data_IF_693687369732
#
_entry.id   IF_693687369732
#
_cell.length_a   1.000
_cell.length_b   1.000
_cell.length_c   1.000
_cell.angle_alpha   90.00
_cell.angle_beta   90.00
_cell.angle_gamma   90.00
#
_symmetry.space_group_name_H-M   'P 1'
#
loop_
_entity.id
_entity.type
_entity.pdbx_description
1 polymer ?
#
# COMPACT_ATOMS: atom_id res chain seq x y z
N UNK A 1 -3.23 9.43 -7.78
CA UNK A 1 -4.47 8.56 -8.27
C UNK A 1 -3.73 7.71 -8.83
N UNK A 2 -4.22 6.39 -8.58
CA UNK A 2 -3.87 4.96 -8.54
C UNK A 2 -5.44 4.64 -9.12
N UNK A 3 -5.69 3.97 -10.14
CA UNK A 3 -6.86 3.06 -10.90
C UNK A 3 -6.67 1.81 -10.28
N UNK A 4 -7.87 0.97 -10.11
CA UNK A 4 -7.82 -0.29 -10.12
C UNK A 4 -7.19 -1.36 -10.87
N UNK A 5 -7.36 -0.92 -12.45
CA UNK A 5 -6.30 -1.58 -13.56
C UNK A 5 -4.55 -1.36 -13.81
N UNK A 6 -4.40 -0.62 -12.63
CA UNK A 6 -3.41 -0.21 -12.38
C UNK A 6 -2.46 1.25 -13.22
N UNK A 7 -3.69 2.15 -13.68
CA UNK A 7 -3.30 3.33 -14.11
C UNK A 7 -2.92 4.48 -13.29
N UNK A 8 -1.99 5.04 -13.09
CA UNK A 8 -1.73 6.26 -12.44
C UNK A 8 -2.00 7.48 -13.29
N UNK A 9 -1.95 8.73 -12.73
CA UNK A 9 -2.12 9.96 -12.77
C UNK A 9 -1.51 11.37 -11.72
N UNK A 10 -1.26 12.31 -11.64
CA UNK A 10 -1.09 13.47 -10.77
C UNK A 10 -2.00 14.05 -11.20
N UNK A 11 -2.85 14.96 -10.22
CA UNK A 11 -3.75 15.37 -9.84
C UNK A 11 -3.02 17.17 -9.25
N UNK A 12 -3.29 18.45 -9.65
CA UNK A 12 -3.06 19.18 -8.82
C UNK A 12 -3.97 20.02 -8.08
N UNK A 13 -3.24 20.27 -6.47
CA UNK A 13 -4.27 20.47 -5.57
C UNK A 13 -4.29 19.58 -4.42
N UNK A 14 -4.94 19.59 -3.40
CA UNK A 14 -4.98 18.54 -2.26
C UNK A 14 -6.72 18.04 -2.68
N UNK A 15 -7.43 19.41 -2.80
CA UNK A 15 -8.85 18.97 -2.26
C UNK A 15 -9.93 18.35 -4.29
N UNK A 16 -8.65 17.45 -4.52
CA UNK A 16 -9.57 16.81 -5.38
C UNK A 16 -10.51 15.63 -5.46
N UNK A 17 -11.66 15.98 -6.04
CA UNK A 17 -12.38 14.59 -6.06
C UNK A 17 -12.16 13.03 -6.53
N UNK A 18 -11.29 12.76 -6.09
CA UNK A 18 -10.47 11.36 -6.48
C UNK A 18 -11.74 10.52 -7.10
N UNK A 19 -12.82 10.29 -6.00
CA UNK A 19 -13.41 9.42 -7.05
C UNK A 19 -14.49 9.67 -8.31
N UNK A 20 -14.85 10.74 -8.47
CA UNK A 20 -15.62 11.74 -9.50
C UNK A 20 -14.56 11.83 -10.55
N UNK A 21 -13.79 11.43 -10.59
CA UNK A 21 -12.57 11.95 -12.04
C UNK A 21 -13.17 10.99 -12.85
N UNK A 22 -12.65 10.78 -14.18
CA UNK A 22 -13.14 9.97 -15.03
C UNK A 22 -11.86 9.40 -15.49
N UNK A 23 -12.82 7.53 -14.99
CA UNK A 23 -11.95 6.50 -15.27
C UNK A 23 -12.12 5.74 -16.71
N UNK A 24 -11.25 4.75 -17.14
CA UNK A 24 -11.43 4.32 -18.06
C UNK A 24 -12.60 3.35 -18.03
N UNK A 25 -13.44 2.53 -19.32
CA UNK A 25 -14.14 2.18 -19.24
C UNK A 25 -14.26 0.25 -18.33
N UNK A 26 -14.95 0.54 -17.18
CA UNK A 26 -14.54 -1.03 -16.55
C UNK A 26 -13.59 -0.68 -15.35
N UNK A 27 -12.98 0.54 -14.84
CA UNK A 27 -11.90 0.78 -14.66
C UNK A 27 -12.72 1.70 -12.94
N UNK A 28 -12.10 2.03 -11.76
CA UNK A 28 -12.13 2.55 -10.89
C UNK A 28 -11.52 3.00 -9.80
N UNK A 29 -11.47 3.68 -9.05
CA UNK A 29 -10.63 4.53 -8.13
C UNK A 29 -10.52 3.39 -6.92
N UNK A 30 -9.22 2.81 -6.71
CA UNK A 30 -8.87 2.06 -5.62
C UNK A 30 -8.19 2.61 -4.60
N UNK A 31 -7.23 3.86 -4.97
CA UNK A 31 -5.99 4.34 -4.07
C UNK A 31 -5.64 5.76 -4.15
N UNK A 32 -5.49 6.52 -3.38
CA UNK A 32 -4.30 7.96 -3.93
C UNK A 32 -3.74 8.40 -2.19
N UNK A 33 -2.39 9.11 -3.23
CA UNK A 33 -1.62 9.54 -2.06
C UNK A 33 -1.43 10.93 -2.32
N UNK A 34 -1.38 12.02 -1.09
CA UNK A 34 -1.39 13.20 -0.81
C UNK A 34 0.30 13.65 -0.72
N UNK A 35 0.49 14.50 -1.61
CA UNK A 35 2.04 14.96 -1.20
C UNK A 35 2.73 15.45 -2.47
N UNK A 36 4.02 16.32 -2.20
CA UNK A 36 4.77 17.38 -3.11
C UNK A 36 5.09 16.90 -4.09
N UNK A 37 4.64 17.88 -5.54
CA UNK A 37 5.27 16.97 -6.37
C UNK A 37 6.78 16.40 -7.05
N UNK A 38 7.72 17.52 -6.05
CA UNK A 38 9.20 16.87 -5.98
C UNK A 38 9.28 15.79 -5.01
N UNK A 39 8.33 14.88 -4.76
CA UNK A 39 8.44 13.68 -3.76
C UNK A 39 8.45 12.83 -4.38
N UNK A 40 8.84 11.46 -4.03
CA UNK A 40 8.46 10.12 -4.78
C UNK A 40 7.39 10.01 -3.85
N UNK A 41 6.76 9.13 -5.07
CA UNK A 41 5.34 8.16 -4.43
C UNK A 41 5.95 6.60 -4.69
N UNK A 42 5.57 6.33 -3.63
CA UNK A 42 5.53 4.61 -3.82
C UNK A 42 4.36 4.22 -3.97
N UNK A 43 4.72 2.83 -5.26
CA UNK A 43 3.55 1.93 -5.05
C UNK A 43 3.68 0.64 -4.74
N UNK A 44 2.68 -0.19 -4.09
CA UNK A 44 3.11 -1.76 -3.44
C UNK A 44 1.94 -2.15 -4.72
N UNK A 45 2.74 -3.46 -4.84
CA UNK A 45 2.01 -4.48 -5.59
C UNK A 45 1.26 -6.11 -4.69
N UNK A 46 0.63 -6.76 -5.67
CA UNK A 46 0.00 -7.85 -4.87
C UNK A 46 1.07 -9.09 -4.29
N UNK A 47 2.61 -8.79 -5.35
CA UNK A 47 3.34 -9.98 -4.65
C UNK A 47 4.49 -9.04 -3.54
N UNK A 48 4.18 -8.00 -2.82
CA UNK A 48 4.66 -7.23 -1.45
C UNK A 48 6.16 -6.40 -2.48
N UNK A 49 6.05 -6.18 -3.13
CA UNK A 49 7.14 -5.20 -3.94
C UNK A 49 6.82 -3.83 -3.83
N UNK A 50 7.46 -2.90 -3.40
CA UNK A 50 7.52 -1.52 -3.59
C UNK A 50 8.38 -1.47 -5.08
N UNK A 51 7.67 -0.13 -5.87
CA UNK A 51 8.16 0.57 -6.47
C UNK A 51 8.14 2.27 -6.30
N UNK A 52 8.70 3.00 -7.15
CA UNK A 52 8.96 4.30 -6.59
C UNK A 52 9.14 5.20 -7.74
N UNK A 53 8.69 6.19 -8.28
CA UNK A 53 8.58 7.35 -8.94
C UNK A 53 8.63 8.65 -8.87
N UNK A 54 8.92 9.71 -9.31
CA UNK A 54 9.13 10.98 -8.47
C UNK A 54 7.37 11.74 -9.08
N UNK A 55 6.69 12.17 -7.89
CA UNK A 55 5.01 12.93 -8.68
C UNK A 55 5.25 13.47 -9.40
N UNK A 56 6.14 14.56 -9.88
CA UNK A 56 5.87 15.09 -10.83
C UNK A 56 6.44 14.79 -12.56
N UNK A 57 6.87 13.20 -12.29
CA UNK A 57 7.08 12.44 -13.86
C UNK A 57 5.85 11.64 -14.20
N UNK A 58 4.80 11.88 -13.30
CA UNK A 58 3.45 10.98 -13.82
C UNK A 58 2.48 12.25 -14.39
N UNK A 59 1.58 11.45 -15.67
CA UNK A 59 0.93 12.08 -16.41
C UNK A 59 -0.39 13.20 -15.43
N UNK A 60 -0.55 14.19 -15.80
CA UNK A 60 -1.42 15.07 -15.49
C UNK A 60 -2.78 14.10 -15.49
N UNK A 61 -4.03 14.66 -14.71
CA UNK A 61 -5.03 13.79 -14.00
C UNK A 61 -6.26 14.71 -15.53
N UNK A 62 -5.95 15.36 -16.12
CA UNK A 62 -6.68 16.08 -17.15
C UNK A 62 -7.17 14.95 -18.11
N UNK A 63 -5.61 13.86 -18.24
CA UNK A 63 -6.43 12.85 -19.38
C UNK A 63 -6.60 11.54 -18.16
N UNK A 64 -6.71 10.24 -18.65
CA UNK A 64 -7.14 9.27 -17.82
C UNK A 64 -6.06 8.19 -17.14
N UNK A 65 -4.85 9.08 -17.46
CA UNK A 65 -3.33 9.07 -17.32
C UNK A 65 -2.67 7.58 -18.14
N UNK A 66 -1.71 6.98 -17.36
CA UNK A 66 -1.00 5.83 -18.35
C UNK A 66 -0.80 4.91 -17.18
N UNK A 67 -0.57 3.34 -17.90
CA UNK A 67 -0.65 2.35 -17.31
C UNK A 67 0.98 1.99 -16.48
N UNK A 68 0.84 1.71 -14.91
CA UNK A 68 2.14 2.06 -14.52
C UNK A 68 3.34 0.89 -14.62
N UNK A 69 2.59 -0.33 -15.30
CA UNK A 69 3.33 -1.23 -15.62
C UNK A 69 4.62 -0.84 -16.86
N UNK A 70 3.93 0.79 -17.54
CA UNK A 70 5.05 0.89 -18.48
C UNK A 70 5.98 2.02 -17.94
N UNK A 71 5.80 2.12 -16.38
CA UNK A 71 7.06 3.24 -15.83
C UNK A 71 8.11 1.97 -15.11
N UNK A 72 7.46 1.25 -14.46
CA UNK A 72 7.96 -0.19 -14.05
C UNK A 72 7.94 -1.58 -13.95
N UNK A 73 8.59 -2.23 -13.65
CA UNK A 73 8.69 -3.86 -14.38
C UNK A 73 8.24 -4.57 -12.92
N UNK A 74 6.50 -4.57 -12.81
CA UNK A 74 6.04 -5.42 -12.24
C UNK A 74 6.55 -6.98 -12.22
N UNK A 75 6.63 -8.10 -11.93
CA UNK A 75 6.09 -9.60 -11.74
C UNK A 75 5.02 -9.52 -12.38
N UNK A 76 5.19 -10.84 -13.70
CA UNK A 76 3.97 -11.17 -14.62
C UNK A 76 2.60 -11.04 -14.16
N UNK A 77 1.35 -10.88 -13.92
CA UNK A 77 0.25 -10.95 -13.49
C UNK A 77 0.37 -9.77 -11.77
N UNK A 78 1.06 -9.00 -11.38
CA UNK A 78 0.78 -8.72 -10.26
C UNK A 78 0.29 -6.84 -10.63
N UNK A 79 -0.71 -6.68 -10.05
CA UNK A 79 -1.58 -5.82 -9.79
C UNK A 79 -1.09 -4.90 -8.83
N UNK A 80 -1.64 -3.64 -8.76
CA UNK A 80 -1.26 -2.60 -7.93
C UNK A 80 -1.71 -2.77 -6.78
N UNK A 81 -1.94 -2.44 -5.32
CA UNK A 81 -2.63 -2.03 -4.65
C UNK A 81 -2.46 -0.61 -3.55
N UNK A 82 -1.24 -0.19 -3.71
CA UNK A 82 -1.28 1.12 -3.32
C UNK A 82 -0.52 2.00 -3.76
N UNK A 83 -0.69 3.61 -3.71
CA UNK A 83 0.09 4.21 -3.77
C UNK A 83 0.13 4.89 -2.03
N UNK A 84 1.60 5.73 -2.08
CA UNK A 84 1.41 5.36 -0.63
C UNK A 84 2.98 7.20 -1.24
N UNK A 85 2.91 8.04 -0.24
CA UNK A 85 3.69 9.53 -0.20
C UNK A 85 3.57 9.56 1.39
N UNK A 86 5.05 9.81 1.85
CA UNK A 86 5.14 10.52 3.11
C UNK A 86 6.99 11.23 3.20
N UNK A 87 6.92 11.09 4.56
CA UNK A 87 8.34 12.22 4.89
C UNK A 87 9.21 10.75 4.87
N UNK A 88 10.36 10.73 5.33
CA UNK A 88 11.17 9.46 5.31
C UNK A 88 10.96 8.83 6.83
N UNK A 89 11.08 9.49 7.60
CA UNK A 89 10.15 9.40 8.88
C UNK A 89 9.25 8.84 9.11
N UNK A 90 8.34 8.80 8.00
CA UNK A 90 6.90 8.09 8.45
C UNK A 90 6.52 6.75 8.52
N UNK A 91 5.72 6.22 9.20
CA UNK A 91 5.57 4.72 9.34
C UNK A 91 4.37 4.60 8.81
N UNK A 92 4.49 2.92 8.58
CA UNK A 92 3.04 2.25 7.64
C UNK A 92 3.26 0.57 8.49
N UNK A 93 1.86 0.25 9.12
CA UNK A 93 1.72 -1.24 8.89
C UNK A 93 1.39 -1.78 7.60
N UNK A 94 2.31 -2.80 7.51
CA UNK A 94 2.37 -3.61 6.29
C UNK A 94 2.04 -4.93 6.59
N UNK A 95 1.07 -5.08 5.81
CA UNK A 95 0.05 -6.46 6.13
C UNK A 95 -0.41 -7.53 5.32
N UNK A 96 -0.43 -8.94 5.40
CA UNK A 96 -1.38 -9.69 4.69
C UNK A 96 -2.65 -10.17 5.42
N UNK A 97 -3.06 -10.50 4.89
CA UNK A 97 -4.75 -10.98 5.11
C UNK A 97 -4.39 -12.54 5.83
N UNK A 98 -3.74 -13.09 5.49
CA UNK A 98 -3.03 -14.09 6.46
C UNK A 98 -2.57 -13.70 7.94
N UNK A 99 -3.04 -12.61 8.71
CA UNK A 99 -2.86 -12.30 10.01
C UNK A 99 -1.25 -12.03 10.08
N UNK A 100 -0.71 -11.64 9.13
CA UNK A 100 1.12 -11.18 9.13
C UNK A 100 1.07 -9.59 9.32
N UNK A 101 1.83 -9.14 10.20
CA UNK A 101 2.35 -7.47 10.15
C UNK A 101 3.27 -7.11 10.54
N UNK A 102 4.18 -5.96 10.25
CA UNK A 102 4.78 -5.10 10.92
C UNK A 102 4.89 -3.58 10.52
N UNK A 103 6.02 -2.82 11.30
CA UNK A 103 5.69 -1.45 10.89
C UNK A 103 7.11 -1.25 10.22
N UNK A 104 7.12 -0.10 8.92
CA UNK A 104 8.01 -0.34 7.81
C UNK A 104 8.38 1.74 8.23
N UNK A 105 9.22 2.03 8.10
CA UNK A 105 9.51 2.81 7.35
C UNK A 105 9.13 3.54 6.04
N UNK A 106 9.10 4.64 5.92
CA UNK A 106 8.87 5.68 4.20
C UNK A 106 9.73 4.96 3.68
N UNK A 107 11.19 5.25 4.44
CA UNK A 107 12.63 5.20 3.26
C UNK A 107 13.05 4.13 3.00
N UNK A 108 12.18 2.97 4.02
CA UNK A 108 12.53 1.50 3.33
C UNK A 108 11.56 1.29 2.54
N UNK A 109 10.40 1.55 2.09
CA UNK A 109 9.84 1.70 0.97
C UNK A 109 10.19 2.12 -0.76
N UNK A 110 11.05 3.23 -0.62
CA UNK A 110 11.73 3.72 -1.47
C UNK A 110 12.22 2.35 -2.39
N UNK A 111 12.21 2.42 -3.37
CA UNK A 111 13.30 1.92 -4.58
C UNK A 111 13.54 2.46 -6.11
N UNK A 112 15.10 2.31 -6.05
CA UNK A 112 15.34 2.94 -6.99
C UNK A 112 15.73 2.46 -8.12
N UNK A 113 15.56 1.18 -8.26
CA UNK A 113 15.16 0.27 -9.62
C UNK A 113 13.97 0.08 -10.24
N UNK A 114 14.14 0.24 -11.69
CA UNK A 114 12.34 0.08 -11.91
C UNK A 114 11.67 -1.39 -12.07
N UNK A 115 12.45 -2.88 -11.38
CA UNK A 115 12.28 -3.97 -11.22
C UNK A 115 11.54 -4.04 -9.69
N UNK A 116 11.74 -2.88 -8.84
CA UNK A 116 11.31 -2.64 -7.52
C UNK A 116 11.77 -3.52 -6.51
N UNK A 117 11.79 -3.30 -5.01
CA UNK A 117 12.33 -4.08 -4.38
C UNK A 117 11.09 -4.89 -3.22
N UNK A 118 11.74 -5.93 -3.19
CA UNK A 118 10.80 -6.83 -2.31
C UNK A 118 10.55 -6.40 -0.71
N UNK A 119 9.31 -5.81 -0.12
CA UNK A 119 9.12 -5.12 0.94
C UNK A 119 8.68 -6.37 1.91
N UNK A 120 7.24 -6.60 1.79
CA UNK A 120 6.65 -7.67 2.05
C UNK A 120 6.63 -8.94 1.45
N UNK A 121 6.92 -10.29 2.71
CA UNK A 121 6.82 -11.25 2.42
C UNK A 121 5.43 -12.55 2.74
N UNK A 122 4.98 -12.12 1.27
CA UNK A 122 4.00 -12.85 0.87
C UNK A 122 3.31 -14.35 0.95
N UNK A 123 2.86 -14.81 2.07
CA UNK A 123 2.58 -16.30 2.41
C UNK A 123 1.64 -16.67 1.31
N UNK A 124 2.09 -17.93 0.93
CA UNK A 124 1.13 -18.77 0.15
C UNK A 124 -0.16 -18.82 -0.09
N UNK A 125 -1.31 -17.85 -0.92
CA UNK A 125 -2.36 -17.91 -1.21
C UNK A 125 -3.16 -16.47 -0.27
N UNK A 126 -2.35 -15.85 0.43
CA UNK A 126 -2.56 -14.68 0.90
C UNK A 126 -2.23 -13.73 -0.04
N UNK A 127 -3.16 -12.20 0.23
CA UNK A 127 -3.12 -11.18 -0.11
C UNK A 127 -2.49 -10.14 0.38
N UNK A 128 -1.63 -9.30 0.08
CA UNK A 128 -1.27 -7.99 0.55
C UNK A 128 -2.75 -7.12 1.20
N UNK A 129 -2.38 -6.53 2.26
CA UNK A 129 -3.72 -5.16 2.50
C UNK A 129 -2.73 -4.25 2.13
N UNK A 130 -3.49 -2.81 1.85
CA UNK A 130 -3.30 -1.58 1.42
C UNK A 130 -2.69 -1.32 3.00
N UNK A 131 -1.82 -0.83 2.66
CA UNK A 131 -0.68 -0.17 4.18
C UNK A 131 -1.17 1.39 4.84
N UNK A 132 -1.66 0.48 5.77
CA UNK A 132 -2.20 2.06 6.42
C UNK A 132 -0.81 2.89 7.66
N UNK A 133 -1.61 4.38 7.52
CA UNK A 133 -0.42 4.79 7.75
C UNK A 133 -0.63 4.94 9.67
N UNK A 134 0.87 5.39 10.29
CA UNK A 134 1.10 4.88 11.81
C UNK A 134 1.71 6.37 12.19
N UNK A 135 0.28 7.31 12.67
CA UNK A 135 0.81 8.49 13.24
C UNK A 135 1.67 8.41 14.59
N UNK A 136 1.65 7.48 15.72
CA UNK A 136 2.59 7.66 16.66
C UNK A 136 2.51 6.42 17.34
N UNK A 137 4.18 5.34 16.71
CA UNK A 137 4.22 4.10 16.90
C UNK A 137 3.77 3.39 18.42
N UNK A 138 3.85 4.90 19.50
CA UNK A 138 4.06 4.44 20.87
C UNK A 138 2.71 4.34 21.23
N UNK A 139 1.65 5.13 20.96
CA UNK A 139 -0.06 5.17 21.07
C UNK A 139 -0.99 5.14 20.37
N UNK A 140 -0.58 4.99 19.08
CA UNK A 140 -1.28 3.95 18.20
C UNK A 140 -1.71 2.90 18.19
N UNK A 141 -3.40 2.29 18.10
CA UNK A 141 -3.86 0.87 18.12
C UNK A 141 -3.88 0.27 17.07
N UNK A 142 -3.60 -1.15 16.70
CA UNK A 142 -4.25 -1.63 15.55
C UNK A 142 -5.45 -2.44 16.24
N UNK A 143 -6.27 -2.25 14.95
CA UNK A 143 -7.77 -3.40 15.15
C UNK A 143 -7.68 -4.14 13.86
N UNK A 144 -7.65 -5.58 14.09
CA UNK A 144 -8.22 -6.43 13.49
C UNK A 144 -9.07 -7.23 13.25
N UNK A 145 -10.02 -7.44 12.29
CA UNK A 145 -11.14 -7.85 12.13
C UNK A 145 -10.99 -8.82 11.33
N UNK A 146 -11.44 -10.16 11.66
CA UNK A 146 -11.36 -11.52 10.79
C UNK A 146 -12.65 -11.62 10.07
N UNK A 147 -12.84 -12.18 9.08
CA UNK A 147 -13.71 -12.56 8.16
C UNK A 147 -15.11 -13.51 8.74
N UNK A 148 -14.90 -13.51 9.89
CA UNK A 148 -15.88 -14.38 11.01
C UNK A 148 -16.41 -13.33 12.03
N UNK A 149 -15.80 -12.19 11.92
CA UNK A 149 -15.80 -10.95 12.79
C UNK A 149 -15.59 -10.83 14.41
N UNK A 150 -14.29 -11.51 14.55
CA UNK A 150 -13.17 -11.48 15.44
C UNK A 150 -12.45 -10.44 15.52
N UNK A 151 -12.66 -9.81 16.63
CA UNK A 151 -12.08 -8.20 16.33
C UNK A 151 -11.25 -8.70 17.60
N UNK A 152 -9.77 -8.11 17.11
CA UNK A 152 -8.88 -8.25 18.07
C UNK A 152 -8.46 -6.83 17.91
N UNK A 153 -7.43 -6.14 19.17
CA UNK A 153 -6.97 -4.72 19.48
C UNK A 153 -5.78 -4.72 19.95
N UNK A 154 -4.74 -4.22 19.71
CA UNK A 154 -3.60 -3.92 20.58
C UNK A 154 -2.52 -3.36 19.67
N UNK A 155 -1.38 -2.32 20.50
CA UNK A 155 -0.44 -1.57 20.85
C UNK A 155 0.02 -1.62 19.25
N UNK A 156 0.68 -0.69 18.10
CA UNK A 156 1.09 -0.74 17.39
C UNK A 156 2.47 -1.14 18.11
N UNK A 157 3.29 -0.53 19.21
CA UNK A 157 4.20 -1.13 19.88
C UNK A 157 4.51 -2.41 19.95
N UNK A 158 3.95 -3.10 20.35
CA UNK A 158 3.57 -5.07 19.77
C UNK A 158 4.25 -5.32 18.78
N UNK A 159 4.43 -4.68 17.63
CA UNK A 159 4.90 -5.27 16.22
C UNK A 159 5.92 -4.54 16.19
N UNK A 160 7.10 -5.48 15.25
CA UNK A 160 8.61 -4.86 15.19
C UNK A 160 8.82 -4.25 13.66
N UNK A 161 9.59 -2.92 14.13
CA UNK A 161 9.62 -2.40 13.05
C UNK A 161 10.86 -3.03 11.82
N UNK A 162 10.39 -3.41 10.70
CA UNK A 162 11.52 -3.84 9.85
C UNK A 162 11.14 -3.00 8.34
N UNK A 163 12.55 -3.33 7.68
CA UNK A 163 12.92 -2.47 6.31
C UNK A 163 12.28 -3.93 4.99
N UNK A 164 12.00 -5.22 5.36
CA UNK A 164 11.38 -5.95 4.87
C UNK A 164 11.19 -7.21 5.94
N UNK A 165 9.58 -7.90 5.35
CA UNK A 165 9.92 -9.60 5.90
C UNK A 165 8.55 -9.90 5.62
N UNK A 166 8.02 -10.67 6.63
CA UNK A 166 6.94 -11.18 6.74
C UNK A 166 6.02 -10.53 7.96
N UNK A 167 6.88 -9.86 8.60
CA UNK A 167 6.69 -9.35 9.77
C UNK A 167 6.05 -10.59 10.96
N UNK A 168 5.05 -10.39 12.56
CA UNK A 168 4.70 -11.35 13.33
C UNK A 168 3.30 -11.35 13.26
N UNK A 169 2.75 -12.88 13.52
CA UNK A 169 1.42 -12.59 13.37
C UNK A 169 0.89 -12.14 14.56
N UNK A 170 -0.01 -11.33 14.09
CA UNK A 170 -0.98 -10.64 15.05
C UNK A 170 -2.36 -10.99 15.23
N UNK A 171 -2.70 -12.04 14.11
CA UNK A 171 -4.48 -12.79 14.26
C UNK A 171 -3.97 -14.41 14.23
N UNK A 172 -4.19 -15.42 15.19
CA UNK A 172 -4.57 -16.93 14.86
C UNK A 172 -5.38 -16.88 13.64
N UNK A 173 -5.17 -17.43 12.78
CA UNK A 173 -6.61 -17.76 11.78
C UNK A 173 -6.43 -19.19 11.71
N UNK A 174 -7.51 -20.01 12.54
CA UNK A 174 -8.27 -21.24 12.67
C UNK A 174 -8.47 -21.84 11.08
N UNK A 175 -7.49 -23.46 10.96
CA UNK A 175 -8.13 -23.99 9.86
C UNK A 175 -7.94 -23.26 8.69
N UNK A 176 -6.63 -22.62 7.79
CA UNK A 176 -6.71 -22.02 6.88
C UNK A 176 -7.56 -20.77 6.29
N UNK A 177 -7.79 -20.16 7.50
CA UNK A 177 -9.22 -19.02 7.34
C UNK A 177 -8.14 -17.98 6.98
N UNK A 178 -8.77 -16.59 6.55
CA UNK A 178 -7.73 -15.24 5.99
C UNK A 178 -8.70 -14.75 6.39
N UNK A 179 -7.84 -13.44 7.03
CA UNK A 179 -8.36 -12.24 7.56
C UNK A 179 -8.73 -10.96 6.58
N UNK A 180 -10.27 -10.90 6.39
CA UNK A 180 -10.39 -10.23 4.62
C UNK A 180 -10.19 -8.69 5.47
N UNK A 181 -9.81 -8.04 6.41
CA UNK A 181 -9.36 -6.84 6.89
C UNK A 181 -8.80 -6.64 8.21
N UNK A 182 -7.87 -5.81 7.92
CA UNK A 182 -7.18 -4.98 8.90
C UNK A 182 -7.65 -3.59 8.99
N UNK A 183 -8.69 -3.26 9.41
CA UNK A 183 -8.87 -1.84 9.63
C UNK A 183 -8.50 -1.09 10.97
N UNK A 184 -8.47 0.47 10.73
CA UNK A 184 -7.47 1.02 11.82
C UNK A 184 -8.19 2.12 12.46
#
# INVERSE_FOLDING_TARGET
VLSEKGWVRSAKGHDVDVVGLSYKAGDKYPASARGKSNQPVCFLDTTGRSYSLLAHTLPSARGQGEPLSGRVSPPSGAGFVAAIMGQEKDAYLMSTDAGYGFVVRYADLLANKKAGKSVLNVPKGARVQPPRPVKDPQTDLIALVSNEGRLLVFPVRDLPEMSRGKGNKMMAMPGGRVAERVEF
#
